data_IF_419164859980
#
_entry.id   IF_419164859980
#
_cell.length_a   1.000
_cell.length_b   1.000
_cell.length_c   1.000
_cell.angle_alpha   90.00
_cell.angle_beta   90.00
_cell.angle_gamma   90.00
#
_symmetry.space_group_name_H-M   'P 1'
#
loop_
_entity.id
_entity.type
_entity.pdbx_description
1 polymer ?
#
# COMPACT_ATOMS: atom_id res chain seq x y z
N UNK A 1 25.23 -43.17 4.30
CA UNK A 1 23.78 -42.79 3.58
C UNK A 1 23.35 -41.71 4.86
N UNK A 2 24.21 -41.15 5.16
CA UNK A 2 23.31 -39.16 4.74
C UNK A 2 22.79 -38.91 5.75
N UNK A 3 23.07 -37.60 6.30
CA UNK A 3 22.53 -36.93 7.34
C UNK A 3 20.94 -36.49 6.82
N UNK A 4 19.67 -36.63 7.60
CA UNK A 4 18.63 -35.46 7.82
C UNK A 4 17.79 -35.82 8.65
N UNK A 5 17.94 -35.26 10.04
CA UNK A 5 16.68 -35.20 10.96
C UNK A 5 16.90 -33.96 11.94
N UNK A 6 17.89 -33.02 11.60
CA UNK A 6 17.52 -31.75 12.20
C UNK A 6 17.19 -30.77 11.45
N UNK A 7 16.76 -31.01 10.15
CA UNK A 7 16.18 -29.77 9.33
C UNK A 7 14.56 -29.03 9.75
N UNK A 8 13.58 -30.11 10.43
CA UNK A 8 12.70 -30.01 10.38
C UNK A 8 12.16 -29.06 12.12
N UNK A 9 12.91 -28.95 12.62
CA UNK A 9 12.77 -28.09 13.95
C UNK A 9 12.79 -26.71 14.25
N UNK A 10 13.75 -26.29 13.27
CA UNK A 10 14.46 -25.09 12.96
C UNK A 10 13.53 -24.49 11.91
N UNK A 11 12.95 -25.14 11.10
CA UNK A 11 12.17 -24.28 10.00
C UNK A 11 10.57 -23.97 10.39
N UNK A 12 10.04 -24.81 11.85
CA UNK A 12 9.00 -24.80 12.54
C UNK A 12 9.06 -23.66 13.71
N UNK A 13 9.98 -23.43 13.96
CA UNK A 13 10.34 -22.32 15.39
C UNK A 13 10.70 -20.97 14.59
N UNK A 14 11.20 -20.86 13.51
CA UNK A 14 11.20 -19.50 13.01
C UNK A 14 9.85 -18.97 12.25
N UNK A 15 9.04 -19.91 11.86
CA UNK A 15 7.43 -19.77 11.19
C UNK A 15 6.39 -19.50 12.48
N UNK A 16 7.01 -19.75 14.17
CA UNK A 16 6.53 -19.26 15.26
C UNK A 16 7.14 -17.69 15.53
N UNK A 17 8.26 -17.60 15.28
CA UNK A 17 8.70 -16.05 15.96
C UNK A 17 8.35 -15.21 14.88
N UNK A 18 8.14 -15.65 13.38
CA UNK A 18 7.29 -14.29 12.22
C UNK A 18 6.06 -14.41 12.51
N UNK A 19 5.51 -15.64 13.23
CA UNK A 19 4.06 -14.53 13.85
C UNK A 19 3.67 -13.99 15.02
N UNK A 20 4.71 -14.38 15.99
CA UNK A 20 4.38 -13.28 17.18
C UNK A 20 5.11 -12.16 17.23
N UNK A 21 6.13 -11.98 16.20
CA UNK A 21 6.83 -10.62 16.28
C UNK A 21 5.40 -9.84 15.61
N UNK A 22 5.62 -8.17 16.66
CA UNK A 22 4.61 -7.35 15.67
C UNK A 22 5.66 -6.88 14.51
N UNK A 23 5.27 -7.03 13.34
CA UNK A 23 5.84 -7.11 11.70
C UNK A 23 5.41 -5.70 11.48
N UNK A 24 6.71 -4.96 11.88
CA UNK A 24 6.85 -3.42 11.37
C UNK A 24 6.04 -2.65 10.45
N UNK A 25 4.75 -2.47 10.77
CA UNK A 25 3.77 -1.96 9.87
C UNK A 25 4.19 -0.97 9.51
N UNK A 26 4.28 -0.50 8.56
CA UNK A 26 4.54 1.33 8.55
C UNK A 26 3.87 1.54 8.40
N UNK A 27 3.20 2.97 8.77
CA UNK A 27 2.10 3.80 8.43
C UNK A 27 2.77 5.32 8.38
N UNK A 28 2.09 6.13 7.32
CA UNK A 28 2.69 7.25 6.65
C UNK A 28 1.18 8.35 6.60
N UNK A 29 1.63 9.70 6.83
CA UNK A 29 0.44 10.55 6.52
C UNK A 29 0.61 10.47 5.34
N UNK A 30 -0.17 10.59 4.68
CA UNK A 30 -0.41 11.12 3.30
C UNK A 30 -1.95 11.77 2.64
N UNK A 31 -2.03 12.57 2.32
CA UNK A 31 -2.63 13.51 1.57
C UNK A 31 -3.10 12.97 0.07
N UNK A 32 -4.40 12.16 0.01
CA UNK A 32 -4.96 12.07 -1.35
C UNK A 32 -5.68 13.52 -1.85
N UNK A 33 -5.94 13.37 -2.82
CA UNK A 33 -6.27 14.92 -3.87
C UNK A 33 -6.97 14.50 -4.69
N UNK A 34 -7.98 15.18 -5.50
CA UNK A 34 -8.68 14.94 -6.64
C UNK A 34 -7.68 16.02 -7.43
N UNK A 35 -7.17 14.96 -8.63
CA UNK A 35 -6.48 15.39 -9.91
C UNK A 35 -6.68 16.50 -10.30
N UNK A 36 -8.23 16.49 -10.50
CA UNK A 36 -9.28 17.58 -11.58
C UNK A 36 -9.04 18.67 -10.60
N UNK A 37 -8.99 18.78 -9.11
CA UNK A 37 -8.70 20.12 -8.05
C UNK A 37 -8.43 20.00 -6.92
N UNK A 38 -7.11 20.51 -7.10
CA UNK A 38 -6.26 20.76 -5.61
C UNK A 38 -6.50 20.65 -4.65
N UNK A 39 -8.32 21.71 -4.49
CA UNK A 39 -8.51 22.22 -3.63
C UNK A 39 -9.58 20.96 -2.55
N UNK A 40 -9.16 19.95 -2.87
CA UNK A 40 -10.50 18.69 -2.86
C UNK A 40 -9.49 17.64 -2.08
N UNK A 41 -9.52 17.82 -0.94
CA UNK A 41 -8.31 16.76 -0.42
C UNK A 41 -8.60 16.20 0.91
N UNK A 42 -7.92 15.26 1.58
CA UNK A 42 -7.96 14.75 2.45
C UNK A 42 -6.88 14.28 3.07
N UNK A 43 -6.69 14.12 4.18
CA UNK A 43 -5.39 14.15 4.78
C UNK A 43 -5.90 12.50 5.51
N UNK A 44 -5.41 11.51 5.70
CA UNK A 44 -5.15 9.87 6.49
C UNK A 44 -3.97 9.61 6.86
N UNK A 45 -3.82 8.74 7.69
CA UNK A 45 -2.73 7.79 7.95
C UNK A 45 -2.99 6.02 6.77
N UNK A 46 -2.05 5.84 6.14
CA UNK A 46 -2.08 4.60 5.65
C UNK A 46 -0.91 3.66 5.71
N UNK A 47 -1.58 2.73 5.73
CA UNK A 47 -0.39 1.44 5.98
C UNK A 47 0.47 1.51 4.43
N UNK A 48 1.80 1.28 4.67
CA UNK A 48 2.57 1.20 3.71
C UNK A 48 2.68 -0.95 2.78
N UNK A 49 2.27 -0.80 1.65
CA UNK A 49 2.07 -2.57 1.79
C UNK A 49 2.36 -2.56 0.24
N UNK A 50 3.92 -3.23 0.36
CA UNK A 50 4.78 -3.66 -1.11
C UNK A 50 4.04 -5.05 -1.76
N UNK A 51 3.33 -5.04 -0.53
CA UNK A 51 2.09 -6.48 -1.16
C UNK A 51 1.48 -6.22 -2.24
N UNK A 52 0.50 -5.29 -1.92
CA UNK A 52 -0.21 -4.40 -3.02
C UNK A 52 0.13 -3.70 -3.80
N UNK A 53 -0.16 -4.36 -5.12
CA UNK A 53 0.59 -3.44 -6.58
C UNK A 53 -0.04 -1.83 -6.52
N UNK A 54 -1.16 -2.17 -6.20
CA UNK A 54 -2.17 -0.67 -6.20
C UNK A 54 -2.54 -0.01 -4.56
N UNK A 55 -3.14 1.22 -4.47
CA UNK A 55 -3.14 1.76 -3.12
C UNK A 55 -4.86 1.38 -3.65
N UNK A 56 -5.68 1.42 -1.94
CA UNK A 56 -6.98 1.73 -1.90
C UNK A 56 -7.28 2.03 -0.87
N UNK A 57 -8.39 3.17 -1.02
CA UNK A 57 -8.84 4.05 -0.52
C UNK A 57 -10.50 3.98 -0.02
N UNK A 58 -10.78 4.13 1.21
CA UNK A 58 -12.38 3.79 1.60
C UNK A 58 -13.47 4.76 0.58
N UNK A 59 -14.17 4.20 0.11
CA UNK A 59 -15.34 4.99 -1.05
C UNK A 59 -15.99 6.08 -0.22
N UNK A 60 -16.36 6.33 0.67
CA UNK A 60 -16.64 7.53 1.43
C UNK A 60 -15.78 8.56 1.71
N UNK A 61 -14.29 8.22 1.67
CA UNK A 61 -13.27 9.08 1.42
C UNK A 61 -13.22 9.86 -0.10
N UNK A 62 -12.98 8.76 -1.17
CA UNK A 62 -13.13 9.49 -2.29
C UNK A 62 -13.93 10.19 -3.13
N UNK A 63 -15.32 9.25 -2.54
CA UNK A 63 -16.52 10.17 -2.80
C UNK A 63 -16.97 11.88 -2.30
N UNK A 64 -16.13 12.23 -1.06
CA UNK A 64 -15.54 13.12 -0.20
C UNK A 64 -15.00 14.25 -1.07
N UNK A 65 -13.94 13.48 -1.68
CA UNK A 65 -13.34 14.28 -2.11
C UNK A 65 -13.77 14.66 -3.93
N UNK A 66 -14.76 14.00 -4.18
CA UNK A 66 -15.59 14.11 -5.23
C UNK A 66 -14.72 13.13 -6.73
N UNK A 67 -14.14 12.43 -5.85
CA UNK A 67 -12.91 10.99 -7.05
C UNK A 67 -14.28 10.29 -7.48
N UNK A 68 -15.03 9.87 -8.14
CA UNK A 68 -15.53 8.86 -8.65
C UNK A 68 -15.13 7.99 -9.57
N UNK A 69 -15.70 6.83 -9.51
CA UNK A 69 -15.00 5.38 -10.44
C UNK A 69 -15.07 5.97 -12.08
N UNK A 70 -13.45 6.08 -12.66
CA UNK A 70 -13.52 5.41 -14.02
C UNK A 70 -14.02 4.75 -14.57
N UNK A 71 -13.88 3.69 -13.97
CA UNK A 71 -14.35 2.05 -14.45
C UNK A 71 -13.94 0.77 -13.74
N UNK A 72 -13.96 -0.36 -14.24
CA UNK A 72 -13.50 -1.39 -13.33
C UNK A 72 -12.81 -2.50 -13.49
N UNK A 73 -11.97 -2.90 -12.70
CA UNK A 73 -10.79 -3.65 -12.84
C UNK A 73 -10.76 -5.25 -12.26
N UNK A 74 -10.21 -6.41 -13.19
CA UNK A 74 -10.38 -7.28 -12.17
C UNK A 74 -9.01 -7.64 -11.45
N UNK A 75 -9.12 -7.27 -9.70
CA UNK A 75 -7.55 -7.51 -9.08
C UNK A 75 -7.61 -9.04 -8.61
N UNK A 76 -6.60 -9.18 -8.16
CA UNK A 76 -6.26 -10.56 -7.27
C UNK A 76 -5.98 -10.10 -5.67
N UNK A 77 -6.57 -10.55 -5.14
CA UNK A 77 -6.77 -10.57 -3.27
C UNK A 77 -5.22 -11.80 -3.12
N UNK A 78 -5.11 -11.40 -1.62
CA UNK A 78 -4.25 -11.49 -1.03
C UNK A 78 -4.37 -13.36 -1.42
N UNK A 79 -5.91 -13.64 -1.12
CA UNK A 79 -5.94 -14.90 -1.10
C UNK A 79 -6.34 -15.48 -1.98
N UNK A 80 -5.78 -15.21 -3.17
CA UNK A 80 -5.67 -15.48 -4.77
C UNK A 80 -6.81 -15.72 -5.32
N UNK A 81 -7.98 -14.96 -4.82
CA UNK A 81 -9.44 -14.95 -5.36
C UNK A 81 -9.33 -13.62 -6.32
N UNK A 82 -9.75 -13.33 -7.40
CA UNK A 82 -10.50 -12.38 -8.69
C UNK A 82 -11.05 -11.98 -7.61
N UNK A 83 -11.40 -10.67 -8.01
CA UNK A 83 -12.38 -9.77 -7.70
C UNK A 83 -12.71 -8.60 -8.66
N UNK A 84 -13.49 -8.15 -8.78
CA UNK A 84 -14.02 -7.19 -9.94
C UNK A 84 -13.84 -6.12 -9.00
N UNK A 85 -13.35 -4.94 -9.02
CA UNK A 85 -13.00 -3.36 -8.07
C UNK A 85 -13.39 -2.10 -9.06
N UNK A 86 -14.33 -1.22 -8.41
CA UNK A 86 -13.69 -0.04 -9.12
C UNK A 86 -12.71 0.81 -9.03
N UNK A 87 -12.08 1.62 -9.72
CA UNK A 87 -11.24 2.48 -9.77
C UNK A 87 -11.29 3.73 -10.23
N UNK A 88 -10.23 4.84 -10.26
CA UNK A 88 -10.33 5.89 -10.91
C UNK A 88 -8.75 6.20 -10.34
N UNK A 89 -8.47 7.55 -10.51
CA UNK A 89 -6.85 7.93 -10.33
C UNK A 89 -6.74 9.13 -9.28
N UNK A 90 -5.88 9.33 -8.47
CA UNK A 90 -5.95 10.06 -7.21
C UNK A 90 -4.20 10.32 -7.80
N UNK A 91 -4.15 12.23 -6.66
CA UNK A 91 -2.87 12.57 -6.60
C UNK A 91 -2.42 11.82 -4.78
N UNK A 92 -1.44 11.64 -4.68
CA UNK A 92 -0.84 11.03 -3.35
C UNK A 92 0.09 11.68 -2.76
N UNK A 93 0.16 12.45 -1.70
CA UNK A 93 1.40 13.51 -1.40
C UNK A 93 1.60 12.81 -0.11
N UNK A 94 3.17 12.53 -0.23
CA UNK A 94 4.14 11.98 0.83
C UNK A 94 4.97 12.29 1.28
N UNK A 95 5.57 12.59 2.42
CA UNK A 95 6.67 13.19 2.08
C UNK A 95 7.48 14.31 1.68
N UNK A 96 6.19 15.50 1.85
CA UNK A 96 6.23 16.22 0.93
C UNK A 96 6.36 16.51 -1.26
N UNK A 97 5.88 15.32 -1.38
CA UNK A 97 6.53 14.76 -2.52
C UNK A 97 4.78 14.67 -3.19
N UNK A 98 4.53 14.68 -4.49
CA UNK A 98 3.28 14.61 -4.59
C UNK A 98 3.49 13.38 -6.05
N UNK A 99 2.97 12.36 -6.72
CA UNK A 99 2.48 11.46 -7.81
C UNK A 99 1.57 11.31 -7.86
N UNK A 100 0.93 10.93 -8.91
CA UNK A 100 -0.65 10.55 -9.78
C UNK A 100 -0.18 8.87 -9.58
N UNK A 101 -1.40 8.17 -9.02
CA UNK A 101 -1.58 6.60 -9.32
C UNK A 101 -3.10 6.50 -9.25
N UNK A 102 -3.59 5.10 -10.07
CA UNK A 102 -4.66 4.66 -9.87
C UNK A 102 -5.01 4.25 -8.66
N UNK A 103 -6.18 4.44 -8.06
CA UNK A 103 -6.62 3.94 -6.87
C UNK A 103 -7.62 3.13 -6.93
N UNK A 104 -8.09 2.32 -6.10
CA UNK A 104 -9.44 1.30 -5.93
C UNK A 104 -10.31 2.09 -4.97
N UNK A 105 -11.47 1.46 -4.76
CA UNK A 105 -12.04 1.81 -3.67
C UNK A 105 -12.65 0.80 -2.83
N UNK A 106 -12.46 0.79 -1.81
CA UNK A 106 -12.43 0.04 -0.92
C UNK A 106 -14.00 -0.01 0.09
N UNK A 107 -14.11 -0.91 0.91
CA UNK A 107 -14.75 -1.36 1.94
C UNK A 107 -14.25 -0.33 2.83
N UNK A 108 -15.62 1.09 3.42
CA UNK A 108 -14.67 1.74 4.74
C UNK A 108 -14.62 0.99 5.88
N UNK A 109 -14.54 -0.24 6.37
CA UNK A 109 -14.03 -0.62 7.36
C UNK A 109 -12.91 -1.25 7.13
N UNK A 110 -12.81 -1.15 5.81
CA UNK A 110 -10.83 -1.17 5.72
C UNK A 110 -9.58 -0.19 5.28
N UNK A 111 -8.60 -0.19 6.31
CA UNK A 111 -7.70 0.16 6.12
C UNK A 111 -6.64 1.23 5.13
N UNK A 112 -7.01 2.16 4.67
CA UNK A 112 -6.18 2.38 3.30
C UNK A 112 -5.37 2.28 3.19
N UNK A 113 -4.56 1.21 2.73
CA UNK A 113 -3.28 0.87 2.10
C UNK A 113 -2.35 2.00 0.82
N UNK A 114 -1.57 2.39 1.49
CA UNK A 114 -0.48 2.80 0.04
C UNK A 114 0.15 1.86 -0.99
N UNK A 115 0.29 1.20 -1.89
CA UNK A 115 0.57 0.54 -2.79
C UNK A 115 1.71 0.75 -3.57
N UNK A 116 2.85 -0.49 -3.84
CA UNK A 116 4.13 -0.33 -4.50
C UNK A 116 3.78 0.71 -5.86
N UNK A 117 2.83 1.31 -6.38
CA UNK A 117 2.88 2.05 -7.73
C UNK A 117 2.93 2.98 -7.08
N UNK A 118 2.93 3.56 -5.90
CA UNK A 118 2.74 5.01 -5.51
C UNK A 118 4.29 5.44 -4.75
N UNK A 119 4.62 4.12 -4.18
CA UNK A 119 5.80 3.54 -3.43
C UNK A 119 7.03 3.99 -4.60
N UNK A 120 7.07 3.35 -5.40
CA UNK A 120 7.92 2.87 -6.56
C UNK A 120 8.24 4.62 -7.30
N UNK A 121 6.88 4.90 -7.95
CA UNK A 121 6.91 5.89 -8.59
C UNK A 121 7.89 7.33 -7.78
N UNK A 122 7.31 7.60 -6.37
CA UNK A 122 8.17 8.04 -5.37
C UNK A 122 9.59 8.08 -5.05
N UNK A 123 10.21 7.08 -5.72
CA UNK A 123 11.52 6.45 -5.19
C UNK A 123 11.88 6.27 -3.53
N UNK A 124 10.55 5.87 -2.75
CA UNK A 124 10.72 5.40 -1.28
C UNK A 124 11.14 4.11 -1.22
N UNK A 125 11.46 3.98 -0.17
CA UNK A 125 12.32 2.42 0.42
C UNK A 125 11.72 2.41 1.87
N UNK A 126 11.31 1.08 2.61
CA UNK A 126 10.57 0.87 3.44
C UNK A 126 11.92 0.73 4.64
N UNK A 127 11.59 1.40 5.69
CA UNK A 127 12.36 0.95 6.80
C UNK A 127 11.68 0.19 8.32
N UNK A 128 10.91 -0.94 8.01
CA UNK A 128 10.12 -1.35 9.01
C UNK A 128 10.40 -1.56 10.18
N UNK A 129 12.08 -1.16 10.72
CA UNK A 129 12.64 -1.03 11.70
C UNK A 129 12.43 -0.01 12.80
N UNK A 130 11.72 1.14 11.99
CA UNK A 130 11.58 2.51 12.54
C UNK A 130 10.48 3.08 11.91
N UNK A 131 9.86 2.28 11.31
CA UNK A 131 8.36 2.63 11.03
C UNK A 131 8.32 3.47 9.85
N UNK A 132 9.27 3.83 8.99
CA UNK A 132 8.72 5.05 8.10
C UNK A 132 9.70 4.62 6.81
N UNK A 133 9.01 5.65 5.94
CA UNK A 133 9.87 5.73 4.53
C UNK A 133 10.81 6.78 4.30
N UNK A 134 12.06 5.87 3.38
CA UNK A 134 12.91 6.84 3.04
C UNK A 134 12.97 7.15 1.74
N UNK A 135 13.54 8.39 1.48
CA UNK A 135 13.27 8.52 0.30
C UNK A 135 14.43 8.42 -0.60
N UNK A 136 15.06 7.70 -1.58
CA UNK A 136 15.67 7.37 -2.66
C UNK A 136 15.67 8.59 -3.22
N UNK A 137 17.32 8.75 -3.73
CA UNK A 137 17.30 9.92 -5.10
C UNK A 137 16.64 9.32 -6.08
N UNK A 138 16.04 9.79 -6.82
CA UNK A 138 15.85 9.38 -8.71
C UNK A 138 17.33 9.12 -9.17
N UNK A 139 17.61 7.72 -9.61
CA UNK A 139 18.40 7.51 -10.40
C UNK A 139 17.96 7.83 -11.92
N UNK A 140 18.37 8.68 -13.26
CA UNK A 140 18.46 9.01 -14.08
C UNK A 140 19.20 8.67 -14.89
N UNK A 141 19.38 8.29 -15.90
CA UNK A 141 20.74 8.18 -17.07
C UNK A 141 21.42 9.25 -17.47
#
# INVERSE_FOLDING_TARGET
MLLNRAKSHVQASWLRLLEDMPMGEVHVPVRITNPYDPTRFRDGTFLVDSGATSSHVPTTVLESIGIQPTGVREVWLADNRPVRRLFSFAGFTVLEQTDYASVFFADDSVEPILGLTVLESMGFLIDPARERLLPRSAVTD
#
